data_IF_371318744717
#
_entry.id   IF_371318744717
#
_cell.length_a   1.000
_cell.length_b   1.000
_cell.length_c   1.000
_cell.angle_alpha   90.00
_cell.angle_beta   90.00
_cell.angle_gamma   90.00
#
_symmetry.space_group_name_H-M   'P 1'
#
loop_
_entity.id
_entity.type
_entity.pdbx_description
1 polymer ?
#
# COMPACT_ATOMS: atom_id res chain seq x y z
N UNK A 1 25.87 -1.37 20.98
CA UNK A 1 25.13 -1.11 22.04
C UNK A 1 25.28 0.23 21.99
N UNK A 2 23.79 1.42 22.18
CA UNK A 2 23.67 2.46 22.50
C UNK A 2 24.05 2.68 23.99
N UNK A 3 25.03 3.20 23.63
CA UNK A 3 25.80 3.66 25.46
C UNK A 3 25.33 4.80 25.78
N UNK A 4 25.42 5.92 25.26
CA UNK A 4 25.02 7.06 25.44
C UNK A 4 23.21 7.29 25.96
N UNK A 5 23.27 8.23 26.38
CA UNK A 5 21.81 8.32 26.99
C UNK A 5 20.59 8.87 25.78
N UNK A 6 21.38 9.79 24.81
CA UNK A 6 20.43 10.17 23.71
C UNK A 6 20.16 9.21 22.97
N UNK A 7 20.75 8.19 22.49
CA UNK A 7 20.87 7.13 21.28
C UNK A 7 20.14 6.01 21.95
N UNK A 8 19.85 5.91 23.22
CA UNK A 8 19.02 4.88 24.25
C UNK A 8 17.72 5.17 23.81
N UNK A 9 17.40 6.76 24.21
CA UNK A 9 15.95 7.75 23.63
C UNK A 9 15.75 7.33 22.45
N UNK A 10 16.58 7.27 21.76
CA UNK A 10 16.33 7.60 19.90
C UNK A 10 16.24 5.49 19.45
N UNK A 11 16.53 4.45 20.16
CA UNK A 11 16.16 3.42 20.19
C UNK A 11 14.71 3.37 20.50
N UNK A 12 14.60 3.35 21.68
CA UNK A 12 13.07 3.58 22.63
C UNK A 12 12.05 3.98 21.59
N UNK A 13 11.76 5.31 20.91
CA UNK A 13 11.63 6.07 19.91
C UNK A 13 11.39 5.50 18.38
N UNK A 14 12.78 4.40 17.71
CA UNK A 14 12.10 4.04 16.70
C UNK A 14 11.95 2.69 16.43
N UNK A 15 11.84 2.14 17.87
CA UNK A 15 11.02 1.00 18.07
C UNK A 15 9.66 1.12 17.89
N UNK A 16 9.13 1.97 18.58
CA UNK A 16 7.58 2.61 18.65
C UNK A 16 7.02 3.14 17.20
N UNK A 17 8.22 3.58 16.30
CA UNK A 17 7.48 3.92 15.03
C UNK A 17 7.52 2.70 14.11
N UNK A 18 8.64 2.08 14.28
CA UNK A 18 8.44 0.84 13.85
C UNK A 18 7.80 -0.23 13.72
N UNK A 19 6.92 -0.45 15.12
CA UNK A 19 5.57 -1.18 15.40
C UNK A 19 4.83 -0.44 14.51
N UNK A 20 4.14 0.97 14.43
CA UNK A 20 3.40 1.43 13.84
C UNK A 20 3.48 1.36 12.09
N UNK A 21 4.73 1.56 11.60
CA UNK A 21 5.28 1.82 10.30
C UNK A 21 5.09 0.49 10.14
N UNK A 22 5.06 -1.24 10.24
CA UNK A 22 5.02 -2.24 10.00
C UNK A 22 3.57 -2.42 9.75
N UNK A 23 2.69 -2.38 10.81
CA UNK A 23 1.27 -2.43 10.43
C UNK A 23 0.75 -1.83 9.69
N UNK A 24 0.91 -0.63 9.37
CA UNK A 24 0.35 0.10 8.23
C UNK A 24 1.11 -0.14 6.83
N UNK A 25 2.32 -1.09 6.73
CA UNK A 25 2.66 -1.76 5.69
C UNK A 25 2.05 -2.49 5.37
N UNK A 26 1.92 -3.84 6.37
CA UNK A 26 0.84 -4.83 6.60
C UNK A 26 0.08 -4.94 5.89
N UNK A 27 -0.96 -3.44 6.53
CA UNK A 27 -2.67 -3.62 6.16
C UNK A 27 -2.49 -3.50 4.46
N UNK A 28 -1.68 -2.24 4.06
CA UNK A 28 -1.34 -2.28 2.43
C UNK A 28 -1.27 -3.48 1.58
N UNK A 29 -0.05 -3.76 2.39
CA UNK A 29 0.23 -5.32 1.37
C UNK A 29 -0.58 -6.14 1.60
N UNK A 30 -1.47 -6.33 1.99
CA UNK A 30 -2.42 -7.72 2.11
C UNK A 30 -4.09 -7.02 1.57
N UNK A 31 -4.13 -5.86 1.58
CA UNK A 31 -5.42 -5.08 0.76
C UNK A 31 -4.70 -5.17 -0.82
N UNK A 32 -3.51 -4.92 -0.81
CA UNK A 32 -2.96 -5.24 -2.63
C UNK A 32 -3.22 -5.99 -3.33
N UNK A 33 -2.69 -7.52 -1.53
CA UNK A 33 -2.95 -8.60 -2.24
C UNK A 33 -4.68 -9.10 -2.95
N UNK A 34 -5.18 -8.72 -1.51
CA UNK A 34 -6.77 -9.11 -2.36
C UNK A 34 -7.69 -8.78 -3.42
N UNK A 35 -6.40 -7.58 -3.97
CA UNK A 35 -7.19 -6.90 -5.15
C UNK A 35 -6.42 -7.74 -5.98
N UNK A 36 -5.25 -7.86 -6.36
CA UNK A 36 -4.81 -8.64 -7.19
C UNK A 36 -5.28 -10.06 -7.27
N UNK A 37 -5.73 -10.91 -5.93
CA UNK A 37 -6.37 -11.98 -6.28
C UNK A 37 -7.54 -11.89 -6.73
N UNK A 38 -8.62 -10.96 -6.95
CA UNK A 38 -9.61 -11.07 -7.53
C UNK A 38 -9.64 -10.47 -9.07
N UNK A 39 -8.17 -9.88 -9.55
CA UNK A 39 -8.01 -9.71 -10.87
C UNK A 39 -7.39 -10.59 -11.39
N UNK A 40 -7.00 -11.68 -10.91
CA UNK A 40 -6.68 -13.29 -11.03
C UNK A 40 -7.62 -14.23 -11.06
N UNK A 41 -8.67 -13.65 -10.38
CA UNK A 41 -9.83 -14.70 -10.51
C UNK A 41 -10.94 -13.80 -11.68
N UNK A 42 -10.72 -12.91 -12.30
CA UNK A 42 -11.00 -12.09 -13.21
C UNK A 42 -12.76 -11.44 -12.77
N UNK A 43 -12.44 -11.36 -11.67
CA UNK A 43 -13.94 -10.68 -10.59
C UNK A 43 -13.86 -8.73 -11.05
N UNK A 44 -14.31 -9.08 -12.41
CA UNK A 44 -14.74 -7.13 -12.61
C UNK A 44 -14.95 -6.48 -10.93
N UNK A 45 -16.04 -6.57 -10.64
CA UNK A 45 -16.82 -5.88 -9.50
C UNK A 45 -15.96 -6.10 -8.58
N UNK A 46 -15.21 -7.36 -8.01
CA UNK A 46 -14.52 -7.79 -6.57
C UNK A 46 -13.20 -6.83 -6.92
N UNK A 47 -12.94 -6.84 -8.30
CA UNK A 47 -11.49 -5.89 -7.88
C UNK A 47 -11.98 -4.30 -8.12
N UNK A 48 -12.64 -4.17 -8.21
CA UNK A 48 -12.94 -2.42 -8.52
C UNK A 48 -13.59 -2.04 -7.24
N UNK A 49 -14.69 -2.63 -6.43
CA UNK A 49 -14.92 -2.62 -5.02
C UNK A 49 -13.29 -2.65 -4.44
N UNK A 50 -12.58 -3.34 -4.30
CA UNK A 50 -11.43 -3.95 -3.75
C UNK A 50 -10.31 -2.50 -4.16
N UNK A 51 -10.78 -1.91 -5.02
CA UNK A 51 -9.70 -0.73 -5.72
C UNK A 51 -10.06 0.65 -5.19
N UNK A 52 -11.60 0.80 -4.97
CA UNK A 52 -12.11 2.01 -4.22
C UNK A 52 -11.48 1.57 -2.73
N UNK A 53 -11.24 0.76 -1.64
CA UNK A 53 -11.04 0.41 -0.85
C UNK A 53 -9.50 0.67 -0.43
N UNK A 54 -8.73 0.18 -1.22
CA UNK A 54 -7.50 0.10 -1.44
C UNK A 54 -6.69 1.64 -1.47
N UNK A 55 -7.24 2.44 -2.31
CA UNK A 55 -6.61 3.87 -2.90
C UNK A 55 -6.49 4.82 -1.60
N UNK A 56 -7.89 4.91 -0.79
CA UNK A 56 -7.58 5.76 0.62
C UNK A 56 -6.61 4.92 1.66
N UNK A 57 -6.85 3.75 1.67
CA UNK A 57 -5.75 3.29 2.46
C UNK A 57 -4.08 3.81 2.35
N UNK A 58 -3.89 3.52 1.04
CA UNK A 58 -2.42 4.14 0.32
C UNK A 58 -2.35 5.54 0.90
N UNK A 59 -3.20 5.98 0.51
CA UNK A 59 -3.36 7.92 0.92
C UNK A 59 -3.25 8.37 2.20
N UNK A 60 -3.64 7.44 3.35
CA UNK A 60 -3.83 7.69 4.59
C UNK A 60 -2.22 6.89 4.84
N UNK A 61 -1.63 5.96 4.42
CA UNK A 61 -0.36 5.67 4.44
C UNK A 61 1.03 6.34 4.22
N UNK A 62 0.06 7.48 2.92
CA UNK A 62 1.01 8.61 3.01
C UNK A 62 1.24 9.63 3.45
N UNK A 63 -0.28 9.96 4.15
CA UNK A 63 -0.16 10.99 5.03
C UNK A 63 0.59 10.82 6.35
N UNK A 64 0.40 9.61 6.90
CA UNK A 64 1.20 9.04 8.19
C UNK A 64 2.70 9.34 8.31
N UNK A 65 3.09 9.40 6.81
CA UNK A 65 4.85 9.76 6.57
C UNK A 65 5.20 7.94 6.32
N UNK A 66 4.56 7.29 6.13
CA UNK A 66 4.91 5.71 6.23
C UNK A 66 5.71 5.45 4.53
N UNK A 67 4.86 5.57 3.32
CA UNK A 67 5.70 5.82 2.13
C UNK A 67 5.50 7.37 1.39
N UNK A 68 6.61 7.50 0.86
CA UNK A 68 6.89 8.86 0.30
C UNK A 68 5.84 8.71 -1.14
N UNK A 69 5.46 10.32 -1.23
CA UNK A 69 4.24 10.72 -2.40
C UNK A 69 4.79 10.22 -3.25
N UNK A 70 5.91 9.59 -3.95
CA UNK A 70 6.04 8.90 -5.49
C UNK A 70 5.52 7.20 -5.42
N UNK A 71 6.24 6.75 -4.33
CA UNK A 71 5.53 5.12 -3.70
C UNK A 71 4.28 4.88 -3.50
N UNK A 72 3.65 6.18 -3.10
CA UNK A 72 1.82 5.66 -3.11
C UNK A 72 1.36 5.95 -4.39
N UNK A 73 2.22 7.46 -5.21
CA UNK A 73 1.08 7.12 -6.65
C UNK A 73 1.61 5.90 -7.54
N UNK A 74 2.98 5.43 -7.30
CA UNK A 74 3.11 4.15 -8.22
C UNK A 74 2.71 3.15 -7.62
N UNK A 75 1.86 2.76 -6.35
CA UNK A 75 1.43 1.84 -6.15
C UNK A 75 -0.28 2.18 -6.85
N UNK A 76 -0.61 3.05 -6.57
CA UNK A 76 -1.99 3.68 -7.05
C UNK A 76 -2.04 3.42 -8.39
N UNK A 77 -1.17 3.90 -9.07
CA UNK A 77 -1.34 3.66 -10.88
C UNK A 77 -1.01 2.20 -11.12
N UNK A 78 0.13 1.58 -10.59
CA UNK A 78 0.03 0.60 -11.16
C UNK A 78 -1.58 -0.52 -10.77
N UNK A 79 -2.16 -0.28 -9.34
CA UNK A 79 -3.24 -1.23 -9.03
C UNK A 79 -4.22 -1.05 -10.35
N UNK A 80 -4.23 0.52 -10.44
CA UNK A 80 -5.57 0.93 -11.21
C UNK A 80 -5.74 0.50 -12.92
N UNK A 81 -4.16 0.37 -13.50
CA UNK A 81 -3.74 -0.14 -14.74
C UNK A 81 -4.26 -2.26 -14.63
N UNK A 82 -3.73 -2.23 -13.77
CA UNK A 82 -3.89 -4.10 -13.40
C UNK A 82 -5.51 -4.18 -13.37
N UNK A 83 -6.29 -3.01 -12.93
CA UNK A 83 -8.03 -3.75 -12.67
C UNK A 83 -8.89 -3.30 -14.23
N UNK A 84 -7.95 -1.92 -14.93
CA UNK A 84 -8.65 -1.52 -16.11
C UNK A 84 -8.18 -2.71 -16.91
N UNK A 85 -7.05 -2.87 -17.27
CA UNK A 85 -6.74 -4.37 -18.12
C UNK A 85 -7.97 -5.57 -18.37
N UNK A 86 -8.50 -5.77 -17.20
CA UNK A 86 -9.78 -6.65 -16.84
C UNK A 86 -10.88 -5.78 -17.91
N UNK A 87 -11.22 -4.58 -17.95
CA UNK A 87 -12.33 -3.72 -18.33
C UNK A 87 -12.27 -3.79 -19.86
N UNK A 88 -10.76 -3.61 -20.41
CA UNK A 88 -10.68 -2.96 -21.58
C UNK A 88 -9.59 -4.03 -22.34
N UNK A 89 -10.55 -4.92 -23.15
CA UNK A 89 -9.84 -5.42 -23.98
C UNK A 89 -8.34 -4.92 -24.76
N UNK A 90 -7.65 -5.31 -25.33
CA UNK A 90 -6.40 -4.42 -25.69
C UNK A 90 -6.72 -3.26 -26.95
N UNK A 91 -6.78 -2.00 -26.75
CA UNK A 91 -7.35 -1.00 -27.76
C UNK A 91 -5.90 -1.58 -28.58
N UNK A 92 -6.36 -1.67 -29.86
CA UNK A 92 -6.07 -2.14 -31.09
C UNK A 92 -4.98 -0.78 -31.58
N UNK A 93 -3.61 -1.26 -31.66
CA UNK A 93 -2.64 -0.62 -32.25
C UNK A 93 -2.85 -0.08 -33.62
#
# INVERSE_FOLDING_TARGET
MASHASAIKRAKQNEKRRLRNLNIKTLVKSSIKKVRTAVEKKDVEGAQKGLQKTIPLIQKARSKGVFHKNTSARKVSRLTREVNALKTPPKAA
#
